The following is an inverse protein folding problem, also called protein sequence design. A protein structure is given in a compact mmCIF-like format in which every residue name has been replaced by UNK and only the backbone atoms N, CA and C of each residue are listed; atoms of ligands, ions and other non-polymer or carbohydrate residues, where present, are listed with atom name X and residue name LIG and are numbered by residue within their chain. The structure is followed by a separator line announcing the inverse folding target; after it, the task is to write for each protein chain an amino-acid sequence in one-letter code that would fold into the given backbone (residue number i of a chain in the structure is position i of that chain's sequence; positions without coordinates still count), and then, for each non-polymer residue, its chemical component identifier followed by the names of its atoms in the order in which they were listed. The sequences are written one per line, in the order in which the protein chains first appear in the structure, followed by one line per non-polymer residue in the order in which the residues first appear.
data_IF_123669396051
#
_entry.id   IF_123669396051
#
_cell.length_a   1.000
_cell.length_b   1.000
_cell.length_c   1.000
_cell.angle_alpha   90.00
_cell.angle_beta   90.00
_cell.angle_gamma   90.00
#
_symmetry.space_group_name_H-M   'P 1'
#
loop_
_entity.id
_entity.type
_entity.pdbx_description
1 polymer ?
#
# COMPACT_ATOMS: atom_id res chain seq x y z
N UNK A 1 32.56 -19.71 -0.36
CA UNK A 1 31.82 -18.77 1.11
C UNK A 1 32.07 -17.53 0.53
N UNK A 2 31.01 -16.41 1.10
CA UNK A 2 31.22 -15.08 0.73
C UNK A 2 32.42 -14.46 1.76
N UNK A 3 32.81 -13.56 1.01
CA UNK A 3 34.00 -12.42 1.45
C UNK A 3 33.54 -12.01 2.51
N UNK A 4 34.12 -12.03 3.77
CA UNK A 4 33.43 -11.53 5.16
C UNK A 4 33.51 -9.89 4.69
N UNK A 5 34.11 -9.34 3.87
CA UNK A 5 33.81 -7.72 3.59
C UNK A 5 32.17 -7.70 2.80
N UNK A 6 32.14 -8.69 2.12
CA UNK A 6 30.97 -8.12 1.05
C UNK A 6 29.84 -9.04 2.01
N UNK A 7 29.85 -9.67 2.59
CA UNK A 7 29.14 -10.09 3.97
C UNK A 7 28.46 -8.91 4.95
N UNK A 8 29.94 -8.40 5.08
CA UNK A 8 29.17 -7.23 6.39
C UNK A 8 28.84 -6.17 5.45
N UNK A 9 28.72 -5.73 4.09
CA UNK A 9 28.40 -4.74 3.11
C UNK A 9 27.18 -4.81 3.02
N UNK A 10 26.09 -6.47 2.71
CA UNK A 10 24.98 -6.37 2.18
C UNK A 10 24.33 -6.49 3.47
N UNK A 11 24.79 -6.81 5.17
CA UNK A 11 24.34 -6.28 6.17
C UNK A 11 24.24 -4.96 6.41
N UNK A 12 24.96 -3.87 6.29
CA UNK A 12 24.63 -2.76 6.35
C UNK A 12 23.58 -2.06 5.52
N UNK A 13 23.58 -2.92 4.32
CA UNK A 13 22.84 -2.38 3.41
C UNK A 13 21.61 -2.67 3.67
N UNK A 14 21.56 -3.85 4.31
CA UNK A 14 19.95 -4.41 4.56
C UNK A 14 19.34 -3.15 5.87
N UNK A 15 20.05 -3.09 6.82
CA UNK A 15 20.00 -1.87 7.92
C UNK A 15 19.61 -0.89 7.43
N UNK A 16 20.71 0.46 6.53
CA UNK A 16 20.07 0.97 5.82
C UNK A 16 18.71 1.14 5.23
N UNK A 17 18.34 -0.01 4.12
CA UNK A 17 17.04 0.00 3.80
C UNK A 17 16.19 -0.20 5.04
N UNK A 18 16.15 -0.94 6.03
CA UNK A 18 14.85 -1.69 6.88
C UNK A 18 15.15 0.38 7.79
N UNK A 19 16.15 1.03 7.81
CA UNK A 19 15.75 2.67 8.77
C UNK A 19 15.12 3.58 7.62
N UNK A 20 15.70 3.64 6.53
CA UNK A 20 14.62 4.04 5.55
C UNK A 20 13.24 4.11 5.75
N UNK A 21 12.84 2.59 5.47
CA UNK A 21 11.48 2.10 5.03
C UNK A 21 10.55 2.86 6.64
N UNK A 22 11.26 2.49 7.96
CA UNK A 22 10.56 2.96 9.08
C UNK A 22 10.18 4.46 8.88
N UNK A 23 11.57 4.91 8.40
CA UNK A 23 11.27 7.18 8.65
C UNK A 23 10.48 7.15 7.81
N UNK A 24 10.13 6.79 6.61
CA UNK A 24 8.76 6.98 5.87
C UNK A 24 7.83 7.02 5.84
N UNK A 25 7.95 5.26 6.83
CA UNK A 25 6.25 4.91 7.03
C UNK A 25 5.77 5.90 8.36
N UNK A 26 6.73 6.16 9.18
CA UNK A 26 6.37 7.47 10.39
C UNK A 26 5.99 8.37 10.15
N UNK A 27 6.85 8.99 9.27
CA UNK A 27 6.41 10.16 8.19
C UNK A 27 4.84 10.36 7.48
N UNK A 28 4.48 9.18 6.76
CA UNK A 28 3.31 8.73 6.74
C UNK A 28 1.87 8.52 7.24
N UNK A 29 2.63 8.33 8.69
CA UNK A 29 1.58 8.56 9.68
C UNK A 29 1.47 9.81 10.86
N UNK A 30 2.50 10.58 10.58
CA UNK A 30 2.41 11.76 10.95
C UNK A 30 2.12 12.73 9.78
N UNK A 31 2.45 13.07 9.28
CA UNK A 31 2.00 13.76 7.77
C UNK A 31 0.43 13.78 7.53
N UNK A 32 0.35 15.13 6.85
CA UNK A 32 -1.31 15.47 5.96
C UNK A 32 -0.67 14.52 4.58
N UNK A 33 -2.02 14.35 4.14
CA UNK A 33 -2.13 14.04 2.45
C UNK A 33 -1.19 14.43 1.59
N UNK A 34 -1.23 16.08 1.86
CA UNK A 34 -1.12 17.29 0.87
C UNK A 34 1.03 16.95 1.33
N UNK A 35 1.52 16.91 2.54
CA UNK A 35 2.48 16.59 2.32
C UNK A 35 3.22 15.28 2.37
N UNK A 36 2.66 14.25 2.71
CA UNK A 36 2.92 12.59 1.93
C UNK A 36 3.21 13.08 0.52
N UNK A 37 2.07 13.43 -0.42
CA UNK A 37 2.01 13.77 -2.03
C UNK A 37 3.99 15.00 -2.17
N UNK A 38 3.71 15.61 -1.41
CA UNK A 38 5.17 16.52 -1.45
C UNK A 38 6.42 15.77 -1.51
N UNK A 39 6.60 14.77 -0.52
CA UNK A 39 7.25 13.82 0.03
C UNK A 39 8.11 13.35 -1.09
N UNK A 40 6.67 12.37 -1.46
CA UNK A 40 6.84 11.52 -2.63
C UNK A 40 7.23 12.13 -3.97
N UNK A 41 6.89 13.22 -4.05
CA UNK A 41 7.79 14.10 -5.56
C UNK A 41 8.61 14.62 -5.40
N UNK A 42 9.15 14.67 -4.08
CA UNK A 42 10.97 15.73 -4.09
C UNK A 42 11.45 13.85 -3.86
N UNK A 43 11.61 13.08 -3.47
CA UNK A 43 11.79 12.00 -3.43
C UNK A 43 10.94 10.48 -3.89
N UNK A 44 10.73 10.23 -5.12
CA UNK A 44 10.59 9.09 -6.52
C UNK A 44 10.83 7.77 -5.79
N UNK A 45 11.98 7.92 -5.82
CA UNK A 45 12.36 6.50 -4.55
C UNK A 45 11.99 6.36 -3.47
N UNK A 46 11.37 7.13 -2.69
CA UNK A 46 11.13 6.73 -1.44
C UNK A 46 9.46 5.74 -1.38
N UNK A 47 8.80 6.06 -2.62
CA UNK A 47 7.67 4.85 -2.87
C UNK A 47 7.90 3.49 -3.14
N UNK A 48 9.37 3.89 -4.11
CA UNK A 48 9.83 2.20 -3.95
C UNK A 48 10.45 1.39 -2.89
N UNK A 49 10.83 2.33 -1.93
CA UNK A 49 11.68 2.27 -0.67
C UNK A 49 10.12 1.52 0.28
N UNK A 50 9.31 2.33 0.22
CA UNK A 50 8.36 2.05 1.38
C UNK A 50 7.92 0.51 0.85
N UNK A 51 7.07 0.86 -0.33
CA UNK A 51 6.94 -0.53 -1.02
C UNK A 51 7.95 -1.79 -0.95
N UNK A 52 8.87 -1.78 -0.99
CA UNK A 52 9.73 -2.92 -0.82
C UNK A 52 9.64 -2.95 0.93
N UNK A 53 10.13 -2.35 2.08
CA UNK A 53 10.05 -2.51 3.09
C UNK A 53 8.30 -2.83 3.71
N UNK A 54 7.45 -2.25 3.14
CA UNK A 54 5.97 -3.40 3.43
C UNK A 54 6.20 -4.44 3.12
N UNK A 55 6.37 -4.67 2.00
CA UNK A 55 6.10 -6.04 1.54
C UNK A 55 7.19 -7.02 2.40
N UNK A 56 8.37 -6.89 2.92
CA UNK A 56 9.32 -7.55 3.36
C UNK A 56 9.00 -7.53 4.99
N UNK A 57 7.86 -6.61 5.73
CA UNK A 57 7.74 -6.64 6.79
C UNK A 57 6.08 -7.82 6.83
N UNK A 58 5.48 -7.92 5.83
CA UNK A 58 4.09 -8.62 5.73
C UNK A 58 4.60 -10.06 5.41
N UNK A 59 5.61 -10.20 5.03
CA UNK A 59 6.42 -11.91 4.58
C UNK A 59 6.08 -12.23 6.04
N UNK A 60 6.47 -11.67 7.19
CA UNK A 60 6.67 -12.22 8.62
C UNK A 60 5.88 -12.37 9.34
N UNK A 61 4.37 -11.27 8.96
CA UNK A 61 2.84 -11.80 9.05
C UNK A 61 2.48 -12.97 9.29
N UNK A 62 2.15 -13.86 10.44
CA UNK A 62 1.19 -15.20 10.55
C UNK A 62 -0.09 -14.81 9.66
N UNK A 63 -0.69 -13.89 9.46
CA UNK A 63 -1.98 -13.23 8.91
C UNK A 63 -1.84 -12.07 8.49
N UNK A 64 -1.61 -11.88 6.70
CA UNK A 64 -2.32 -10.65 6.17
C UNK A 64 -3.57 -10.30 6.31
N UNK A 65 -3.99 -9.15 6.67
CA UNK A 65 -5.56 -8.65 6.98
C UNK A 65 -5.55 -8.64 5.56
N UNK A 66 -5.41 -8.15 4.48
CA UNK A 66 -5.80 -8.18 2.87
C UNK A 66 -6.55 -9.96 2.24
N UNK A 67 -5.40 -10.64 3.17
CA UNK A 67 -6.32 -11.65 2.85
C UNK A 67 -7.79 -12.65 3.28
N UNK A 68 -7.87 -11.74 4.67
CA UNK A 68 -9.01 -11.94 5.13
C UNK A 68 -9.94 -11.16 4.66
N UNK A 69 -9.82 -10.21 4.69
CA UNK A 69 -10.71 -9.02 3.54
C UNK A 69 -11.15 -10.17 2.10
N UNK A 70 -10.15 -10.02 1.54
CA UNK A 70 -10.55 -10.89 0.61
C UNK A 70 -11.15 -12.10 0.31
N UNK A 71 -11.06 -12.94 1.38
CA UNK A 71 -11.66 -14.27 2.07
C UNK A 71 -13.50 -13.29 1.94
N UNK A 72 -13.45 -12.45 3.08
CA UNK A 72 -14.71 -12.08 3.00
C UNK A 72 -15.63 -11.51 1.95
N UNK A 73 -14.75 -10.98 0.96
CA UNK A 73 -15.42 -10.27 -0.27
C UNK A 73 -15.96 -11.25 -1.10
N UNK A 74 -14.98 -12.67 -1.19
CA UNK A 74 -15.34 -13.29 -2.04
C UNK A 74 -16.82 -14.37 -2.02
N UNK A 75 -17.05 -14.41 -0.78
CA UNK A 75 -18.23 -15.16 -0.03
C UNK A 75 -19.70 -13.95 -0.33
N UNK A 76 -19.10 -12.85 -1.00
CA UNK A 76 -20.53 -11.88 -1.50
C UNK A 76 -20.59 -11.81 -2.85
N UNK A 77 -22.31 -11.42 -3.33
CA UNK A 77 -22.60 -11.25 -4.70
C UNK A 77 -21.20 -10.44 -4.99
N UNK A 78 -20.84 -11.19 -6.66
CA UNK A 78 -19.91 -10.57 -7.09
C UNK A 78 -20.71 -9.08 -8.13
N UNK A 79 -21.40 -9.11 -7.84
CA UNK A 79 -22.10 -7.60 -8.29
C UNK A 79 -22.24 -6.26 -7.23
N UNK A 80 -21.55 -7.14 -5.90
CA UNK A 80 -21.57 -5.74 -5.09
C UNK A 80 -20.01 -4.81 -5.40
N UNK A 81 -19.92 -3.48 -5.56
CA UNK A 81 -18.92 -2.74 -5.59
C UNK A 81 -18.57 -2.41 -4.44
N UNK A 82 -17.00 -2.17 -4.89
CA UNK A 82 -15.79 -2.39 -3.90
C UNK A 82 -15.18 -1.09 -4.00
N UNK A 83 -14.60 -0.20 -3.13
CA UNK A 83 -13.53 0.53 -3.20
C UNK A 83 -12.35 0.29 -2.63
N UNK A 84 -11.42 0.30 -2.82
CA UNK A 84 -10.26 -0.49 -2.07
C UNK A 84 -9.14 1.06 -1.98
N UNK A 85 -9.43 1.61 -0.69
CA UNK A 85 -8.54 2.98 -0.36
C UNK A 85 -7.17 2.66 0.33
N UNK A 86 -6.18 3.43 -0.53
CA UNK A 86 -4.64 2.95 -0.48
C UNK A 86 -4.36 1.49 -0.56
N UNK A 87 -4.68 1.33 -2.21
CA UNK A 87 -4.66 0.02 -2.59
C UNK A 87 -3.47 -0.92 -3.02
N UNK A 88 -2.16 -0.14 -2.71
CA UNK A 88 -1.00 -0.37 -2.90
C UNK A 88 -0.96 -1.53 -4.43
N UNK A 89 -0.48 -2.74 -4.27
CA UNK A 89 0.01 -3.75 -5.41
C UNK A 89 -1.55 -3.98 -6.34
N UNK A 90 -2.87 -3.33 -5.52
CA UNK A 90 -4.32 -3.87 -5.83
C UNK A 90 -4.52 -5.82 -5.66
N UNK A 91 -3.80 -5.61 -5.03
CA UNK A 91 -3.83 -7.64 -4.18
C UNK A 91 -5.69 -7.72 -4.43
N UNK A 92 -6.26 -7.27 -3.88
CA UNK A 92 -8.04 -7.09 -4.05
C UNK A 92 -8.47 -7.52 -5.16
N UNK A 93 -8.23 -5.95 -5.93
CA UNK A 93 -8.91 -6.26 -7.68
C UNK A 93 -8.37 -7.09 -8.08
N UNK A 94 -7.07 -7.58 -7.95
CA UNK A 94 -6.81 -9.09 -8.90
C UNK A 94 -7.08 -10.11 -8.30
N UNK A 95 -7.51 -10.91 -7.10
CA UNK A 95 -8.20 -11.33 -6.30
C UNK A 95 -9.60 -11.99 -6.59
N UNK A 96 -10.52 -10.94 -6.90
CA UNK A 96 -12.25 -11.21 -6.57
C UNK A 96 -12.94 -10.68 -8.11
N UNK A 97 -13.93 -10.97 -8.47
CA UNK A 97 -14.59 -11.27 -9.11
C UNK A 97 -15.55 -9.99 -9.05
N UNK A 98 -15.65 -9.50 -7.86
CA UNK A 98 -16.16 -7.64 -7.45
C UNK A 98 -15.40 -7.11 -8.59
N UNK A 99 -16.75 -5.52 -9.35
CA UNK A 99 -16.02 -4.91 -9.45
C UNK A 99 -14.66 -3.72 -8.71
N UNK A 100 -14.04 -3.64 -8.74
CA UNK A 100 -12.84 -2.83 -7.71
C UNK A 100 -12.28 -1.47 -7.81
N UNK A 101 -12.88 -0.47 -7.22
CA UNK A 101 -12.34 1.05 -7.95
C UNK A 101 -11.61 0.75 -6.65
N UNK A 102 -9.79 1.29 -7.29
CA UNK A 102 -8.47 0.97 -6.48
C UNK A 102 -7.86 2.38 -6.82
N UNK A 103 -7.36 2.80 -5.27
CA UNK A 103 -7.61 4.36 -4.83
C UNK A 103 -5.91 4.78 -4.24
N UNK A 104 -5.28 5.27 -4.84
CA UNK A 104 -3.74 5.60 -4.33
C UNK A 104 -3.12 6.26 -4.44
N UNK A 105 -2.30 7.02 -3.75
CA UNK A 105 -1.95 8.09 -3.89
C UNK A 105 -0.51 8.34 -4.69
N UNK A 106 0.10 7.64 -4.50
CA UNK A 106 1.04 6.82 -5.38
C UNK A 106 1.26 5.16 -5.65
N UNK A 107 0.15 5.33 -7.06
CA UNK A 107 -0.01 4.08 -7.45
C UNK A 107 1.40 3.09 -8.17
N UNK A 108 1.70 2.15 -7.25
CA UNK A 108 2.49 0.90 -8.12
C UNK A 108 1.72 -0.25 -8.70
N UNK A 109 -0.07 -0.06 -9.06
CA UNK A 109 -0.29 -1.15 -10.02
C UNK A 109 -0.93 -0.17 -10.92
N UNK A 110 -1.55 -0.94 -12.08
CA UNK A 110 -2.00 -0.16 -13.41
C UNK A 110 -3.59 -0.25 -13.38
N UNK A 111 -4.30 -0.89 -11.90
CA UNK A 111 -5.93 -0.73 -12.17
C UNK A 111 -6.06 0.15 -11.24
N UNK A 112 -4.95 1.10 -10.49
CA UNK A 112 -5.21 2.05 -9.50
C UNK A 112 -5.06 3.25 -10.26
N UNK A 113 -6.41 4.40 -9.65
CA UNK A 113 -6.63 5.47 -9.59
C UNK A 113 -5.94 6.14 -9.01
N UNK A 114 -4.47 7.29 -9.39
CA UNK A 114 -3.67 7.99 -8.83
C UNK A 114 -4.74 9.33 -8.29
N UNK A 115 -4.82 8.98 -6.68
CA UNK A 115 -5.68 10.44 -6.09
C UNK A 115 -5.23 10.51 -4.27
N UNK A 116 -5.89 11.39 -4.03
CA UNK A 116 -5.99 11.27 -2.42
C UNK A 116 -7.37 10.73 -2.06
N UNK A 117 -7.10 9.27 -1.26
CA UNK A 117 -7.98 9.20 -0.79
C UNK A 117 -8.88 9.86 -0.45
N UNK A 118 -9.35 11.43 0.46
CA UNK A 118 -10.12 12.13 0.84
C UNK A 118 -11.06 12.55 -0.21
N UNK A 119 -10.30 12.58 -1.70
CA UNK A 119 -11.21 13.31 -2.65
C UNK A 119 -10.87 12.23 -3.67
N UNK A 120 -11.70 11.07 -3.72
CA UNK A 120 -11.53 10.39 -4.75
C UNK A 120 -13.05 10.52 -5.75
N UNK A 121 -12.67 10.31 -7.13
CA UNK A 121 -13.38 10.45 -8.63
C UNK A 121 -14.87 9.41 -8.62
N UNK A 122 -15.29 9.07 -7.62
CA UNK A 122 -16.81 8.72 -7.06
C UNK A 122 -18.03 9.59 -7.04
N UNK A 123 -18.93 9.45 -7.45
CA UNK A 123 -20.46 9.56 -7.11
C UNK A 123 -20.67 9.56 -5.94
N UNK A 124 -21.92 10.09 -4.82
CA UNK A 124 -22.20 9.78 -3.71
C UNK A 124 -22.79 8.24 -3.80
N UNK A 125 -23.14 7.13 -3.33
CA UNK A 125 -23.73 6.14 -3.13
C UNK A 125 -23.49 5.35 -4.56
N UNK A 126 -22.23 4.62 -4.42
CA UNK A 126 -21.69 4.12 -5.81
C UNK A 126 -20.86 2.76 -5.20
N UNK A 127 -20.72 2.93 -4.06
CA UNK A 127 -20.35 1.69 -3.41
C UNK A 127 -20.94 0.74 -2.20
N UNK A 128 -20.56 -0.43 -2.34
CA UNK A 128 -21.17 -1.05 -1.31
C UNK A 128 -20.43 -1.98 -0.54
N UNK A 129 -19.28 -1.96 -0.80
CA UNK A 129 -18.11 -2.18 0.35
C UNK A 129 -16.84 -1.19 0.17
N UNK A 130 -16.57 -0.79 1.36
CA UNK A 130 -15.34 0.13 1.03
C UNK A 130 -14.60 -0.28 2.32
N UNK A 131 -12.97 -0.94 1.46
CA UNK A 131 -12.20 -1.37 2.09
C UNK A 131 -10.93 0.04 2.59
N UNK A 132 -10.21 -0.18 3.73
CA UNK A 132 -9.16 0.52 4.58
C UNK A 132 -8.29 -0.07 5.07
N UNK A 133 -7.53 -1.27 4.28
CA UNK A 133 -6.93 -2.24 4.56
C UNK A 133 -4.73 -1.81 5.09
N UNK A 134 -4.51 -1.35 6.12
CA UNK A 134 -3.70 -0.80 6.31
C UNK A 134 -3.23 0.51 5.90
N UNK A 135 -4.06 1.58 5.51
CA UNK A 135 -4.08 2.62 4.37
C UNK A 135 -4.34 3.72 5.27
N UNK A 136 -5.04 3.81 6.06
CA UNK A 136 -5.32 4.85 6.59
C UNK A 136 -3.72 5.82 7.69
N UNK A 137 -3.22 6.13 6.64
CA UNK A 137 -1.98 7.28 7.20
C UNK A 137 -2.64 8.65 5.76
N UNK A 138 -1.89 9.84 6.16
CA UNK A 138 -1.68 10.70 5.46
C UNK A 138 -2.73 11.50 5.75
N UNK A 139 -4.12 11.50 6.89
CA UNK A 139 -5.32 12.03 6.95
C UNK A 139 -5.36 13.24 7.52
#
# INVERSE_FOLDING_TARGET
PLDPSTALRTKMEKQLEAARFRYINEQLYTSTSGEAIRMFQQDPEAIAIYHKGYTAQVQHWPTNPVDSIISYICKKPASLVVADFGCGDCKIARSVKNKVHSFDLAPVCDLATKCDMAKVPLRDSTVDIAVFCLSLMGT
#
